data_IF_529300028718
#
_entry.id   IF_529300028718
#
_cell.length_a   1.000
_cell.length_b   1.000
_cell.length_c   1.000
_cell.angle_alpha   90.00
_cell.angle_beta   90.00
_cell.angle_gamma   90.00
#
_symmetry.space_group_name_H-M   'P 1'
#
loop_
_entity.id
_entity.type
_entity.pdbx_description
1 polymer ?
#
# COMPACT_ATOMS: atom_id res chain seq x y z
N UNK A 1 24.84 8.87 56.21
CA UNK A 1 25.57 9.67 55.08
C UNK A 1 25.58 8.99 53.45
N UNK A 2 24.90 8.89 52.51
CA UNK A 2 25.19 8.43 51.85
C UNK A 2 26.66 9.14 50.94
N UNK A 3 27.21 7.34 51.02
CA UNK A 3 28.58 7.12 50.72
C UNK A 3 28.91 8.31 49.31
N UNK A 4 29.97 9.12 49.10
CA UNK A 4 30.24 9.59 47.94
C UNK A 4 32.00 9.35 47.20
N UNK A 5 31.57 9.24 45.61
CA UNK A 5 32.38 8.49 44.96
C UNK A 5 33.12 9.29 43.78
N UNK A 6 34.20 9.52 43.72
CA UNK A 6 34.79 10.24 42.52
C UNK A 6 34.53 10.24 40.84
N UNK A 7 34.28 10.98 40.38
CA UNK A 7 33.55 11.26 38.99
C UNK A 7 34.45 12.06 38.15
N UNK A 8 34.63 11.65 36.67
CA UNK A 8 34.73 12.56 35.82
C UNK A 8 33.33 13.35 35.16
N UNK A 9 33.57 14.73 35.59
CA UNK A 9 32.30 15.64 34.58
C UNK A 9 32.61 15.80 33.22
N UNK A 10 31.57 15.89 32.39
CA UNK A 10 31.58 16.68 31.09
C UNK A 10 30.27 17.63 30.82
N UNK A 11 30.86 18.77 30.41
CA UNK A 11 29.93 19.91 30.32
C UNK A 11 28.91 19.71 29.00
N UNK A 12 30.16 18.95 27.79
CA UNK A 12 29.57 18.72 26.28
C UNK A 12 29.79 19.98 25.63
N UNK A 13 30.88 20.95 26.28
CA UNK A 13 31.06 22.40 25.77
C UNK A 13 32.18 22.68 25.47
N UNK A 14 32.82 21.56 26.88
CA UNK A 14 34.61 21.88 27.06
C UNK A 14 35.38 20.64 26.57
N UNK A 15 36.13 20.52 26.38
CA UNK A 15 36.95 19.28 25.92
C UNK A 15 37.91 18.73 27.19
N UNK A 16 37.32 19.13 28.27
CA UNK A 16 37.89 19.16 29.73
C UNK A 16 36.88 18.76 30.87
N UNK A 17 37.30 17.51 31.89
CA UNK A 17 36.63 17.13 32.36
C UNK A 17 36.64 17.98 33.46
N UNK A 18 35.72 17.86 34.71
CA UNK A 18 36.29 18.29 35.99
C UNK A 18 35.33 17.20 37.06
N UNK A 19 36.89 17.10 37.90
CA UNK A 19 36.48 16.03 38.78
C UNK A 19 34.96 16.45 39.91
N UNK A 20 34.63 15.71 39.89
CA UNK A 20 33.37 15.73 41.26
C UNK A 20 32.97 14.61 42.36
N UNK A 21 32.56 14.91 43.12
CA UNK A 21 32.01 13.92 43.83
C UNK A 21 30.71 13.83 43.61
N UNK A 22 30.05 12.31 43.37
CA UNK A 22 29.07 11.62 42.96
C UNK A 22 28.59 11.32 44.33
N UNK A 23 26.67 11.04 44.28
CA UNK A 23 26.23 10.43 45.69
C UNK A 23 24.74 10.20 44.91
N UNK A 24 23.95 8.69 44.90
CA UNK A 24 23.39 8.09 43.96
C UNK A 24 22.08 7.91 45.45
N UNK A 25 21.08 8.05 45.00
CA UNK A 25 19.90 7.40 45.73
C UNK A 25 18.16 7.34 44.98
N UNK A 26 17.64 6.50 45.05
CA UNK A 26 16.46 5.74 44.42
C UNK A 26 15.80 6.85 43.62
N UNK A 27 16.27 8.05 43.48
CA UNK A 27 15.32 9.55 42.63
C UNK A 27 16.76 9.51 41.68
N UNK A 28 17.59 9.71 42.17
CA UNK A 28 18.66 9.93 41.28
C UNK A 28 20.36 10.30 41.06
N UNK A 29 21.15 10.70 40.70
CA UNK A 29 22.51 11.41 40.88
C UNK A 29 22.59 12.09 41.14
N UNK A 30 23.18 12.93 42.62
CA UNK A 30 23.57 13.96 42.98
C UNK A 30 25.16 14.06 42.86
N UNK A 31 25.77 15.18 41.89
CA UNK A 31 27.20 15.69 41.84
C UNK A 31 27.21 17.16 42.42
N UNK A 32 28.39 16.76 43.25
CA UNK A 32 28.74 17.94 44.20
C UNK A 32 30.21 18.12 43.56
N UNK A 33 30.34 19.60 42.71
CA UNK A 33 31.53 20.11 42.54
C UNK A 33 32.51 20.57 43.26
N UNK A 34 33.67 21.25 42.79
CA UNK A 34 35.09 21.47 44.18
C UNK A 34 34.48 23.24 44.61
N UNK A 35 33.88 23.87 43.85
CA UNK A 35 33.10 24.95 44.49
C UNK A 35 32.23 25.12 45.35
N UNK A 36 31.37 23.83 45.80
CA UNK A 36 30.46 23.27 46.60
C UNK A 36 29.08 23.43 45.78
N UNK A 37 29.75 24.32 44.89
CA UNK A 37 27.73 23.41 44.02
C UNK A 37 27.47 22.50 43.76
N UNK A 38 25.78 22.25 43.65
CA UNK A 38 25.61 21.02 43.43
C UNK A 38 24.66 21.09 42.31
N UNK A 39 24.32 19.55 41.71
CA UNK A 39 23.59 19.45 40.36
C UNK A 39 23.35 17.60 40.35
N UNK A 40 21.34 17.84 40.69
CA UNK A 40 20.77 16.92 40.60
C UNK A 40 20.38 15.65 39.17
N UNK A 41 20.50 14.85 39.02
CA UNK A 41 19.87 14.12 37.88
C UNK A 41 18.98 13.49 38.27
N UNK A 42 17.46 13.18 37.65
CA UNK A 42 16.47 12.99 38.11
C UNK A 42 17.18 11.15 37.20
N UNK A 43 16.39 10.01 37.74
CA UNK A 43 16.20 8.52 37.28
C UNK A 43 15.19 8.96 35.74
N UNK A 44 14.59 9.82 35.59
CA UNK A 44 14.06 10.01 34.21
C UNK A 44 14.45 10.64 33.53
N UNK A 45 15.74 11.61 33.72
CA UNK A 45 16.33 12.14 32.83
C UNK A 45 18.04 12.36 32.38
N UNK A 46 18.35 10.96 32.51
CA UNK A 46 19.43 10.26 32.04
C UNK A 46 19.60 8.88 31.56
N UNK A 47 20.41 9.01 30.72
CA UNK A 47 21.10 7.39 30.36
C UNK A 47 22.28 6.32 30.23
N UNK A 48 21.96 5.98 30.62
CA UNK A 48 23.30 4.68 30.74
C UNK A 48 24.10 4.33 29.18
N UNK A 49 25.16 5.13 28.59
CA UNK A 49 25.64 5.16 27.89
C UNK A 49 26.07 3.47 27.17
N UNK A 50 27.05 2.80 28.54
CA UNK A 50 27.56 1.50 27.95
C UNK A 50 26.83 0.36 29.14
N UNK A 51 27.14 -0.78 28.70
CA UNK A 51 26.50 -2.04 29.23
C UNK A 51 27.44 -1.70 30.85
N UNK A 52 27.25 -1.88 31.49
CA UNK A 52 27.84 -2.51 33.00
C UNK A 52 28.73 -3.06 33.64
N UNK A 53 29.01 -4.28 32.23
CA UNK A 53 30.22 -4.98 32.45
C UNK A 53 31.44 -4.32 31.47
N UNK A 54 31.46 -3.36 30.87
CA UNK A 54 32.58 -3.08 29.88
C UNK A 54 33.52 -1.52 30.25
N UNK A 55 33.61 -1.52 31.76
CA UNK A 55 34.60 -0.37 32.22
C UNK A 55 33.40 0.82 32.88
N UNK A 56 33.96 1.63 33.61
CA UNK A 56 33.39 2.92 34.56
C UNK A 56 31.80 2.91 34.25
N UNK A 57 30.82 3.19 34.93
CA UNK A 57 29.99 3.75 34.68
C UNK A 57 29.46 5.18 34.51
N UNK A 58 29.39 5.13 32.85
CA UNK A 58 29.01 6.57 32.30
C UNK A 58 27.67 6.77 32.07
N UNK A 59 27.20 7.62 32.54
CA UNK A 59 25.82 8.05 32.23
C UNK A 59 25.60 9.86 31.32
N UNK A 60 24.43 10.07 30.89
CA UNK A 60 24.14 10.97 29.61
C UNK A 60 22.99 11.88 30.19
N UNK A 61 22.96 12.86 29.96
CA UNK A 61 22.25 13.83 30.57
C UNK A 61 21.61 14.82 29.70
N UNK A 62 20.58 15.30 29.59
CA UNK A 62 20.55 15.92 28.01
C UNK A 62 20.25 15.94 26.90
N UNK A 63 20.30 16.94 25.99
CA UNK A 63 20.17 17.22 24.14
C UNK A 63 22.15 16.98 23.50
N UNK A 64 21.65 16.87 22.29
CA UNK A 64 23.09 17.07 22.53
C UNK A 64 23.57 18.28 22.05
N UNK A 65 24.75 18.61 22.59
CA UNK A 65 25.54 17.90 23.17
C UNK A 65 25.45 17.86 24.95
N UNK A 66 25.31 16.04 24.63
CA UNK A 66 25.30 16.05 26.19
C UNK A 66 25.79 15.86 27.26
N UNK A 67 25.69 16.09 28.41
CA UNK A 67 26.61 16.25 29.95
C UNK A 67 26.85 14.51 30.21
N UNK A 68 28.04 14.45 30.78
CA UNK A 68 28.20 12.98 31.00
C UNK A 68 28.99 12.86 32.16
N UNK A 69 28.40 11.87 32.62
CA UNK A 69 28.91 11.75 34.30
C UNK A 69 29.74 10.16 34.11
N UNK A 70 31.21 10.46 34.31
CA UNK A 70 31.87 8.83 34.34
C UNK A 70 32.33 8.42 35.22
N UNK A 71 32.00 7.38 36.42
CA UNK A 71 32.35 6.99 37.41
C UNK A 71 33.09 5.84 37.26
N UNK A 72 34.44 5.42 37.72
CA UNK A 72 35.37 4.42 37.57
C UNK A 72 35.13 3.60 38.83
N UNK A 73 34.75 3.60 39.93
CA UNK A 73 34.52 3.27 41.00
C UNK A 73 33.80 1.86 41.06
N UNK A 74 34.22 0.46 41.46
CA UNK A 74 33.29 -0.49 40.98
C UNK A 74 32.53 -0.63 42.44
N UNK A 75 32.63 -0.14 43.21
CA UNK A 75 31.87 -0.18 44.80
C UNK A 75 30.53 0.78 44.06
N UNK A 76 30.69 1.74 43.77
CA UNK A 76 29.47 2.03 43.19
C UNK A 76 29.26 2.07 42.02
N UNK A 77 29.87 1.08 40.62
CA UNK A 77 29.17 -0.07 40.20
C UNK A 77 28.21 -0.91 40.13
N UNK A 78 28.18 -1.17 41.49
CA UNK A 78 28.11 -2.46 42.54
C UNK A 78 26.55 -1.94 43.38
N UNK A 79 26.88 -1.05 43.55
CA UNK A 79 25.74 -0.12 44.40
C UNK A 79 24.61 0.43 43.31
N UNK A 80 24.88 1.20 42.33
CA UNK A 80 24.23 1.42 41.34
C UNK A 80 23.28 0.32 40.38
N UNK A 81 23.99 -0.72 40.26
CA UNK A 81 23.12 -1.82 39.91
C UNK A 81 22.13 -2.39 40.90
N UNK A 82 21.76 -2.56 41.91
CA UNK A 82 21.16 -2.56 43.20
C UNK A 82 20.15 -1.27 42.49
N UNK A 83 20.20 -0.20 42.84
CA UNK A 83 19.32 1.33 43.26
C UNK A 83 18.25 1.26 41.62
N UNK A 84 19.33 0.91 40.31
CA UNK A 84 18.62 0.83 39.22
C UNK A 84 18.78 -0.17 38.35
N UNK A 85 18.23 -1.39 38.69
CA UNK A 85 17.99 -2.37 38.23
C UNK A 85 17.84 -1.94 36.55
N UNK A 86 18.59 -2.91 35.88
CA UNK A 86 18.25 -2.60 34.48
C UNK A 86 16.99 -2.91 33.82
N UNK A 87 16.60 -1.97 33.15
CA UNK A 87 15.40 -2.06 32.60
C UNK A 87 15.36 -3.02 31.37
N UNK A 88 15.39 -4.30 32.03
CA UNK A 88 15.14 -5.61 31.08
C UNK A 88 13.56 -5.75 30.61
N UNK A 89 13.88 -4.88 29.19
CA UNK A 89 12.96 -5.14 28.38
C UNK A 89 13.09 -6.64 28.04
N UNK A 90 11.81 -7.14 28.92
CA UNK A 90 12.06 -9.05 29.09
C UNK A 90 11.55 -9.24 27.30
N UNK A 91 13.14 -9.32 26.96
CA UNK A 91 12.77 -10.13 25.54
C UNK A 91 12.20 -11.47 26.11
N UNK A 92 10.91 -11.82 26.12
CA UNK A 92 10.59 -13.17 26.20
C UNK A 92 11.20 -13.69 25.35
N UNK A 93 11.59 -14.85 24.68
CA UNK A 93 12.00 -15.61 23.34
C UNK A 93 10.26 -16.21 22.84
N UNK A 94 9.46 -16.37 24.17
CA UNK A 94 7.92 -16.68 23.82
C UNK A 94 7.40 -15.50 23.09
N UNK A 95 7.75 -14.50 23.36
CA UNK A 95 6.72 -13.14 22.83
C UNK A 95 7.52 -12.63 21.40
N UNK A 96 8.81 -13.03 21.49
CA UNK A 96 9.27 -12.86 20.07
C UNK A 96 9.08 -13.95 18.87
N UNK A 97 9.23 -15.46 19.33
CA UNK A 97 8.37 -16.10 18.68
C UNK A 97 7.00 -16.36 18.17
N UNK A 98 6.17 -15.81 19.16
CA UNK A 98 4.38 -14.73 19.23
C UNK A 98 4.44 -14.31 18.28
N UNK A 99 5.78 -13.13 18.21
CA UNK A 99 5.22 -12.19 17.14
C UNK A 99 5.68 -12.47 15.75
N UNK A 100 6.82 -13.54 15.51
CA UNK A 100 7.32 -14.39 14.60
C UNK A 100 6.23 -14.54 13.63
N UNK A 101 5.13 -15.16 14.14
CA UNK A 101 4.42 -16.65 13.99
C UNK A 101 2.95 -15.28 14.04
N UNK A 102 2.78 -14.19 14.63
CA UNK A 102 1.13 -13.45 14.49
C UNK A 102 1.33 -11.89 13.31
N UNK A 103 3.14 -11.52 13.08
CA UNK A 103 3.22 -10.64 12.14
C UNK A 103 2.79 -11.17 10.69
N UNK A 104 3.00 -12.36 10.28
CA UNK A 104 3.00 -12.67 9.01
C UNK A 104 1.10 -13.39 8.84
N UNK A 105 0.63 -13.68 10.22
CA UNK A 105 -0.31 -14.08 10.01
C UNK A 105 -1.34 -12.84 9.66
N UNK A 106 -0.92 -11.73 10.56
CA UNK A 106 -1.68 -10.18 10.32
C UNK A 106 -1.30 -9.71 8.73
N UNK A 107 -0.17 -9.69 7.96
CA UNK A 107 0.01 -9.63 7.00
C UNK A 107 -0.40 -10.19 5.64
N UNK A 108 -0.84 -11.34 5.72
CA UNK A 108 -1.13 -12.64 5.09
C UNK A 108 -2.66 -12.60 4.72
N UNK A 109 -3.12 -12.32 6.13
CA UNK A 109 -4.44 -12.76 6.42
C UNK A 109 -5.31 -11.51 6.81
N UNK A 110 -4.88 -11.48 8.03
CA UNK A 110 -5.21 -10.35 8.60
C UNK A 110 -5.69 -9.07 7.79
N UNK A 111 -4.48 -8.23 7.50
CA UNK A 111 -5.12 -7.19 7.12
C UNK A 111 -5.42 -7.22 5.36
N UNK A 112 -5.71 -7.90 4.54
CA UNK A 112 -6.45 -8.37 3.40
C UNK A 112 -7.74 -8.33 3.35
N UNK A 113 -8.45 -8.94 4.36
CA UNK A 113 -9.26 -9.53 4.85
C UNK A 113 -10.40 -7.97 5.54
N UNK A 114 -9.34 -7.27 6.18
CA UNK A 114 -9.90 -6.09 6.62
C UNK A 114 -10.33 -4.94 5.74
N UNK A 115 -8.97 -5.24 4.71
CA UNK A 115 -9.38 -3.98 3.53
C UNK A 115 -10.65 -3.97 2.95
N UNK A 116 -10.47 -5.25 2.25
CA UNK A 116 -11.63 -5.90 1.51
C UNK A 116 -13.15 -5.20 2.53
N UNK A 117 -13.24 -5.38 3.46
CA UNK A 117 -14.57 -5.26 4.61
C UNK A 117 -14.35 -3.50 4.45
N UNK A 118 -13.24 -2.76 4.45
CA UNK A 118 -13.19 -1.34 4.78
C UNK A 118 -13.53 -1.04 3.61
N UNK A 119 -13.18 -1.23 2.18
CA UNK A 119 -13.16 -0.97 1.02
C UNK A 119 -14.51 -0.29 0.70
N UNK A 120 -15.54 -1.46 1.26
CA UNK A 120 -17.04 -0.54 0.80
C UNK A 120 -17.46 0.34 1.98
N UNK A 121 -16.80 1.35 2.99
CA UNK A 121 -17.29 2.23 3.60
C UNK A 121 -16.96 3.48 2.71
N UNK A 122 -15.54 3.78 1.99
CA UNK A 122 -15.04 4.52 1.37
C UNK A 122 -16.18 5.05 0.59
N UNK A 123 -15.71 6.29 0.82
CA UNK A 123 -17.34 7.18 -0.61
C UNK A 123 -16.46 6.74 -1.67
N UNK A 124 -17.54 6.86 -3.00
CA UNK A 124 -17.24 6.84 -4.12
C UNK A 124 -17.06 8.15 -4.73
N UNK A 125 -17.05 9.42 -4.26
CA UNK A 125 -16.09 10.81 -4.54
C UNK A 125 -14.62 10.61 -3.89
N UNK A 126 -14.33 9.88 -2.64
CA UNK A 126 -12.66 10.01 -2.59
C UNK A 126 -12.11 8.83 -3.36
N UNK A 127 -12.73 7.57 -3.89
CA UNK A 127 -12.27 6.99 -5.09
C UNK A 127 -12.31 7.82 -6.62
N UNK A 128 -13.22 8.51 -6.55
CA UNK A 128 -12.36 9.33 -7.94
C UNK A 128 -11.83 10.28 -8.08
N UNK A 129 -11.45 10.80 -6.71
CA UNK A 129 -10.19 11.93 -6.10
C UNK A 129 -9.03 11.15 -6.31
N UNK A 130 -9.45 9.80 -5.85
CA UNK A 130 -8.09 8.81 -6.08
C UNK A 130 -7.70 8.35 -7.45
N UNK A 131 -8.86 7.98 -8.43
CA UNK A 131 -8.60 7.68 -9.56
C UNK A 131 -7.75 8.44 -10.51
N UNK A 132 -8.56 9.70 -10.25
CA UNK A 132 -8.02 10.78 -10.84
C UNK A 132 -6.20 11.51 -10.45
N UNK A 133 -5.70 11.21 -9.37
CA UNK A 133 -4.66 11.29 -8.88
C UNK A 133 -3.35 9.90 -9.47
N UNK A 134 -3.93 8.72 -9.28
CA UNK A 134 -3.52 7.69 -9.59
C UNK A 134 -3.04 7.76 -11.36
N UNK A 135 -4.47 8.09 -12.49
CA UNK A 135 -4.28 8.59 -13.29
C UNK A 135 -3.16 9.19 -14.03
N UNK A 136 -3.35 10.51 -13.44
CA UNK A 136 -2.73 12.13 -13.43
C UNK A 136 -0.64 11.43 -12.91
N UNK A 137 -0.68 10.33 -11.93
CA UNK A 137 1.03 10.15 -11.82
C UNK A 137 1.81 9.19 -13.01
N UNK A 138 0.11 8.14 -13.29
CA UNK A 138 1.17 7.23 -14.26
C UNK A 138 1.00 7.70 -15.70
N UNK A 139 0.16 8.40 -16.11
CA UNK A 139 -0.05 8.53 -17.35
C UNK A 139 -0.35 10.39 -17.67
N UNK A 140 0.69 11.41 -17.20
CA UNK A 140 0.69 12.83 -17.16
C UNK A 140 0.72 12.97 -18.75
N UNK A 141 1.59 12.34 -19.28
CA UNK A 141 1.40 12.94 -20.54
C UNK A 141 0.27 12.03 -21.87
N UNK A 142 -0.51 11.71 -21.46
CA UNK A 142 -1.77 10.75 -22.26
C UNK A 142 -2.13 11.56 -23.30
N UNK A 143 -2.53 11.30 -24.49
CA UNK A 143 -3.08 11.60 -25.53
C UNK A 143 -4.21 10.65 -26.11
N UNK A 144 -5.13 11.64 -25.40
CA UNK A 144 -6.56 10.74 -25.49
C UNK A 144 -7.01 11.09 -26.72
N UNK A 145 -7.58 10.10 -27.55
CA UNK A 145 -8.55 10.15 -28.58
C UNK A 145 -10.23 10.45 -28.55
N UNK A 146 -10.37 11.28 -29.32
CA UNK A 146 -11.55 11.44 -28.95
C UNK A 146 -12.50 11.82 -30.53
N UNK A 147 -13.69 11.64 -30.64
CA UNK A 147 -14.24 12.09 -32.20
C UNK A 147 -15.57 11.81 -31.65
N UNK A 148 -16.85 12.76 -32.07
CA UNK A 148 -18.64 12.68 -31.64
C UNK A 148 -19.10 10.88 -31.88
N UNK A 149 -18.69 10.22 -33.10
CA UNK A 149 -19.06 9.58 -32.95
C UNK A 149 -18.20 8.23 -31.87
N UNK A 150 -17.26 8.32 -31.85
CA UNK A 150 -16.40 6.98 -31.03
C UNK A 150 -16.70 7.55 -29.54
N UNK A 151 -17.35 8.62 -29.14
CA UNK A 151 -17.78 9.05 -27.96
C UNK A 151 -19.18 8.19 -27.80
N UNK A 152 -20.27 8.13 -28.53
CA UNK A 152 -21.08 7.63 -28.81
C UNK A 152 -21.59 6.47 -28.96
N UNK A 153 -20.20 6.09 -29.48
CA UNK A 153 -20.45 4.54 -29.49
C UNK A 153 -20.15 3.83 -27.54
N UNK A 154 -18.65 4.72 -27.18
CA UNK A 154 -18.74 4.39 -25.69
C UNK A 154 -19.50 4.39 -24.90
N UNK A 155 -20.47 5.97 -24.86
CA UNK A 155 -21.61 5.42 -24.14
C UNK A 155 -22.54 4.03 -24.50
N UNK A 156 -22.86 3.88 -25.61
CA UNK A 156 -23.60 2.91 -25.70
C UNK A 156 -23.11 2.12 -25.08
N UNK A 157 -21.59 1.52 -24.92
CA UNK A 157 -21.30 0.01 -24.28
C UNK A 157 -21.76 0.47 -22.96
N UNK A 158 -21.09 1.28 -22.32
CA UNK A 158 -21.53 1.78 -20.77
C UNK A 158 -22.92 1.85 -20.42
N UNK A 159 -23.68 1.98 -21.17
CA UNK A 159 -25.07 2.03 -20.72
C UNK A 159 -25.47 0.65 -21.19
N UNK A 160 -25.04 -0.07 -21.78
CA UNK A 160 -25.31 -1.63 -21.69
C UNK A 160 -24.73 -2.23 -21.23
N UNK A 161 -23.61 -2.17 -20.39
CA UNK A 161 -23.08 -3.00 -19.59
C UNK A 161 -23.29 -2.48 -17.86
N UNK A 162 -23.69 -1.31 -17.71
CA UNK A 162 -23.48 -0.17 -16.50
C UNK A 162 -25.10 -0.44 -16.14
N UNK A 163 -25.11 -1.20 -14.63
CA UNK A 163 -27.11 -1.58 -14.11
C UNK A 163 -27.32 0.23 -14.42
N UNK A 164 -28.31 0.13 -14.11
CA UNK A 164 -28.86 1.72 -13.73
C UNK A 164 -28.98 2.49 -12.76
N UNK A 165 -29.01 1.19 -11.21
CA UNK A 165 -28.70 1.82 -10.24
C UNK A 165 -27.42 1.76 -9.83
N UNK A 166 -26.51 1.82 -10.57
CA UNK A 166 -25.09 1.78 -9.84
C UNK A 166 -24.91 3.12 -9.17
N UNK A 167 -24.04 3.29 -7.77
CA UNK A 167 -22.91 4.38 -7.42
C UNK A 167 -21.86 4.81 -8.38
N UNK A 168 -21.78 4.45 -9.48
CA UNK A 168 -20.48 4.11 -10.32
C UNK A 168 -20.93 4.75 -11.22
N UNK A 169 -20.48 6.52 -12.08
CA UNK A 169 -20.58 6.88 -13.11
C UNK A 169 -19.51 6.38 -13.69
N UNK A 170 -19.52 5.62 -14.81
CA UNK A 170 -18.13 5.19 -16.14
C UNK A 170 -17.79 6.01 -16.84
N UNK A 171 -16.41 6.39 -16.99
CA UNK A 171 -16.22 7.26 -17.62
C UNK A 171 -14.96 6.30 -18.67
N UNK A 172 -15.06 6.75 -19.88
CA UNK A 172 -13.85 5.66 -20.69
C UNK A 172 -13.19 6.69 -21.51
N UNK A 173 -11.86 6.38 -21.73
CA UNK A 173 -10.98 7.54 -21.96
C UNK A 173 -10.37 6.63 -23.16
N UNK A 174 -10.14 6.79 -24.54
CA UNK A 174 -9.04 5.73 -25.34
C UNK A 174 -7.63 6.67 -25.40
N UNK A 175 -6.63 5.94 -24.92
CA UNK A 175 -5.10 6.19 -25.08
C UNK A 175 -4.77 6.20 -26.28
N UNK A 176 -3.77 6.98 -27.10
CA UNK A 176 -3.64 6.79 -28.04
C UNK A 176 -1.89 6.05 -27.89
N UNK A 177 -1.83 4.52 -27.68
CA UNK A 177 -0.51 3.72 -27.63
C UNK A 177 -1.01 2.43 -28.09
N UNK A 178 -0.02 1.69 -28.38
CA UNK A 178 -0.04 0.58 -29.12
C UNK A 178 -0.20 -0.31 -28.02
N UNK A 179 -0.46 -0.02 -26.69
CA UNK A 179 -0.36 -1.32 -26.04
C UNK A 179 -2.23 -1.79 -26.40
N UNK A 180 -2.06 -3.15 -25.75
CA UNK A 180 -3.05 -4.01 -26.02
C UNK A 180 -3.50 -4.11 -24.59
N UNK A 181 -4.34 -3.31 -23.88
CA UNK A 181 -4.71 -3.13 -22.45
C UNK A 181 -5.79 -2.63 -22.18
N UNK A 182 -6.71 -2.47 -20.98
CA UNK A 182 -7.03 -1.79 -20.48
C UNK A 182 -7.39 -1.80 -19.05
N UNK A 183 -7.52 -0.52 -18.18
CA UNK A 183 -7.00 -0.26 -16.95
C UNK A 183 -8.05 0.14 -16.47
N UNK A 184 -8.63 -0.07 -15.14
CA UNK A 184 -9.94 0.08 -14.20
C UNK A 184 -9.02 1.04 -13.10
N UNK A 185 -9.67 2.41 -12.76
CA UNK A 185 -8.98 3.29 -11.71
C UNK A 185 -10.70 3.49 -10.92
N UNK A 186 -9.88 3.50 -9.44
CA UNK A 186 -10.78 3.98 -8.25
C UNK A 186 -11.68 5.07 -8.86
N UNK A 187 -13.12 4.68 -9.02
CA UNK A 187 -14.20 5.82 -9.16
C UNK A 187 -15.05 5.76 -10.13
N UNK A 188 -14.60 5.13 -11.43
CA UNK A 188 -15.08 4.29 -12.20
C UNK A 188 -14.52 4.85 -13.54
N UNK A 189 -13.64 5.15 -13.68
CA UNK A 189 -12.66 5.93 -14.48
C UNK A 189 -11.50 4.13 -15.52
N UNK A 190 -12.04 4.22 -16.57
CA UNK A 190 -11.26 3.28 -17.18
C UNK A 190 -10.76 3.65 -18.35
N UNK A 191 -9.14 3.46 -18.74
CA UNK A 191 -8.25 3.80 -19.84
C UNK A 191 -8.35 2.63 -21.01
N UNK A 192 -8.63 2.74 -21.98
CA UNK A 192 -8.80 1.86 -23.52
C UNK A 192 -7.51 2.24 -24.15
N UNK A 193 -6.54 1.20 -24.68
CA UNK A 193 -5.67 1.53 -25.37
C UNK A 193 -5.98 1.14 -26.90
N UNK A 194 -5.94 2.11 -28.02
CA UNK A 194 -5.78 1.87 -29.22
C UNK A 194 -5.26 0.72 -29.62
N UNK A 195 -4.37 0.22 -29.17
CA UNK A 195 -3.72 -1.38 -29.20
C UNK A 195 -5.00 -2.21 -29.06
N UNK A 196 -5.57 -1.98 -28.11
CA UNK A 196 -6.25 -3.16 -27.49
C UNK A 196 -8.05 -2.79 -29.03
N UNK A 197 -8.15 -1.73 -29.22
CA UNK A 197 -9.00 -1.72 -30.29
C UNK A 197 -8.77 -2.39 -31.73
N UNK A 198 -7.62 -1.93 -31.95
CA UNK A 198 -7.00 -2.77 -33.11
C UNK A 198 -6.91 -4.04 -33.53
N UNK A 199 -6.64 -4.83 -31.83
CA UNK A 199 -6.53 -6.48 -32.30
C UNK A 199 -8.00 -6.76 -31.78
N UNK A 200 -8.92 -6.51 -31.33
CA UNK A 200 -9.98 -6.53 -31.05
C UNK A 200 -10.97 -6.73 -31.81
N UNK A 201 -11.42 -8.11 -32.64
CA UNK A 201 -12.38 -8.36 -33.79
C UNK A 201 -13.85 -8.06 -34.12
N UNK A 202 -14.27 -7.96 -32.76
CA UNK A 202 -16.06 -7.31 -32.53
C UNK A 202 -15.71 -5.81 -31.40
N UNK A 203 -16.76 -5.56 -31.00
CA UNK A 203 -17.77 -4.57 -30.09
C UNK A 203 -17.36 -5.33 -28.80
N UNK A 204 -18.36 -6.77 -28.77
CA UNK A 204 -18.47 -7.57 -28.35
C UNK A 204 -17.10 -8.31 -27.14
N UNK A 205 -15.82 -8.04 -27.94
CA UNK A 205 -14.38 -8.23 -27.62
C UNK A 205 -14.14 -7.04 -26.53
N UNK A 206 -14.19 -6.20 -26.95
CA UNK A 206 -14.20 -4.87 -26.14
C UNK A 206 -15.34 -5.09 -24.61
N UNK A 207 -16.40 -5.32 -25.19
CA UNK A 207 -17.66 -5.20 -23.69
C UNK A 207 -16.88 -6.30 -22.84
N UNK A 208 -16.25 -7.43 -23.46
CA UNK A 208 -16.03 -7.86 -22.33
C UNK A 208 -14.90 -7.80 -21.57
N UNK A 209 -13.58 -7.22 -22.34
CA UNK A 209 -12.67 -6.66 -21.57
C UNK A 209 -13.49 -5.60 -20.63
N UNK A 210 -14.12 -4.48 -20.94
CA UNK A 210 -14.64 -3.29 -20.13
C UNK A 210 -15.63 -4.00 -19.16
N UNK A 211 -16.39 -5.23 -19.25
CA UNK A 211 -17.35 -5.84 -18.41
C UNK A 211 -16.50 -6.39 -16.91
N UNK A 212 -15.20 -6.99 -17.26
CA UNK A 212 -13.76 -7.16 -16.72
C UNK A 212 -13.68 -5.80 -15.87
N UNK A 213 -12.87 -5.13 -15.86
CA UNK A 213 -12.23 -3.81 -15.54
C UNK A 213 -13.64 -3.00 -14.98
N UNK A 214 -15.14 -3.30 -15.36
CA UNK A 214 -16.06 -2.56 -14.63
C UNK A 214 -16.34 -3.25 -13.36
N UNK A 215 -15.78 -4.61 -13.30
CA UNK A 215 -16.16 -5.52 -11.56
C UNK A 215 -15.16 -5.23 -10.41
N UNK A 216 -13.55 -4.92 -11.00
CA UNK A 216 -12.70 -4.48 -10.72
C UNK A 216 -13.11 -2.52 -9.68
N UNK A 217 -13.87 -2.26 -10.34
CA UNK A 217 -14.63 -0.84 -9.46
C UNK A 217 -15.92 -1.11 -9.00
N UNK A 218 -16.74 -2.17 -9.32
CA UNK A 218 -17.57 -2.75 -8.56
C UNK A 218 -17.25 -3.30 -7.03
N UNK A 219 -16.32 -4.48 -7.33
CA UNK A 219 -15.82 -4.96 -6.43
C UNK A 219 -15.11 -4.31 -5.37
N UNK A 220 -14.73 -2.80 -5.76
CA UNK A 220 -13.79 -1.99 -4.91
C UNK A 220 -11.98 -2.21 -5.07
N UNK A 221 -11.71 -3.37 -5.80
CA UNK A 221 -10.35 -4.05 -5.83
C UNK A 221 -8.81 -2.68 -5.67
N UNK A 222 -9.48 -2.06 -6.20
CA UNK A 222 -8.19 -1.07 -6.21
C UNK A 222 -8.27 0.06 -5.13
N UNK A 223 -9.19 0.08 -4.24
CA UNK A 223 -9.79 0.87 -2.87
C UNK A 223 -9.00 -0.22 -1.81
N UNK A 224 -9.24 -1.66 -2.05
CA UNK A 224 -8.58 -2.47 -0.98
C UNK A 224 -7.27 -2.31 -1.14
N UNK A 225 -6.85 -2.53 -1.98
CA UNK A 225 -5.02 -2.57 -2.44
C UNK A 225 -4.80 -1.56 -2.04
N UNK A 226 -5.25 -0.48 -1.88
CA UNK A 226 -5.22 1.46 -1.31
C UNK A 226 -5.16 1.23 0.10
N UNK A 227 -5.92 0.04 0.89
CA UNK A 227 -6.16 0.20 2.48
C UNK A 227 -4.99 -0.88 3.12
N UNK A 228 -4.87 -1.66 1.88
CA UNK A 228 -3.64 -2.98 2.23
C UNK A 228 -2.23 -2.46 2.29
N UNK A 229 -2.08 -1.38 1.36
CA UNK A 229 -0.85 -0.38 1.64
C UNK A 229 -1.10 0.76 2.77
N UNK A 230 -1.67 1.00 2.92
CA UNK A 230 -1.93 1.84 4.03
C UNK A 230 -1.51 1.39 5.23
N UNK A 231 -2.29 0.01 5.44
CA UNK A 231 -2.23 -0.92 6.86
C UNK A 231 -1.11 -1.15 6.69
N UNK A 232 -0.91 -1.47 6.08
CA UNK A 232 1.40 -2.37 6.12
C UNK A 232 2.32 -0.95 5.78
N UNK A 233 2.07 0.02 5.58
CA UNK A 233 2.92 1.25 5.83
C UNK A 233 2.60 1.32 7.36
N UNK A 234 1.54 1.40 7.91
CA UNK A 234 1.16 2.16 9.50
C UNK A 234 1.64 0.88 10.46
N UNK A 235 1.55 -0.47 10.09
CA UNK A 235 2.27 -1.60 10.41
C UNK A 235 4.04 -1.49 10.57
N UNK A 236 4.35 -0.93 9.62
CA UNK A 236 5.72 -1.01 9.93
C UNK A 236 6.45 0.30 10.55
N UNK A 237 5.63 1.25 10.14
CA UNK A 237 5.81 2.20 10.95
C UNK A 237 5.91 2.11 12.73
N UNK A 238 5.12 1.33 13.48
CA UNK A 238 4.85 0.85 14.57
C UNK A 238 5.90 -0.08 15.39
N UNK A 239 6.25 -0.85 14.27
CA UNK A 239 7.81 -1.65 14.69
C UNK A 239 9.06 -1.13 14.43
N UNK A 240 9.28 0.16 13.97
CA UNK A 240 10.15 1.00 13.46
C UNK A 240 10.04 2.29 15.15
N UNK A 241 11.00 1.92 15.65
CA UNK A 241 11.17 2.96 16.63
C UNK A 241 11.58 4.76 16.66
N UNK A 242 10.89 4.82 15.36
CA UNK A 242 10.07 6.21 14.55
C UNK A 242 8.46 6.11 14.42
N UNK A 243 7.88 5.89 16.04
CA UNK A 243 6.30 6.27 16.13
C UNK A 243 6.27 7.66 15.84
N UNK A 244 6.97 8.49 16.36
CA UNK A 244 6.36 9.70 16.49
C UNK A 244 6.05 10.63 14.96
N UNK A 245 6.43 9.23 13.52
CA UNK A 245 5.99 10.50 12.28
C UNK A 245 5.18 9.33 11.74
N UNK A 246 3.60 9.11 12.26
CA UNK A 246 2.76 7.80 11.63
C UNK A 246 1.89 9.15 11.05
N UNK A 247 1.85 9.98 11.44
CA UNK A 247 0.30 10.95 10.75
C UNK A 247 0.75 12.15 9.59
N UNK A 248 2.13 12.14 9.21
CA UNK A 248 2.56 13.23 8.23
C UNK A 248 2.97 12.67 7.03
N UNK A 249 2.94 11.03 6.92
CA UNK A 249 3.48 10.43 5.50
C UNK A 249 2.58 9.20 5.67
N UNK A 250 1.33 9.09 5.72
CA UNK A 250 0.66 8.01 5.36
C UNK A 250 0.33 7.39 4.09
N UNK A 251 0.82 8.23 2.86
CA UNK A 251 0.47 8.00 1.58
C UNK A 251 1.98 7.78 0.42
N UNK A 252 3.16 8.62 0.99
CA UNK A 252 4.31 8.53 1.04
C UNK A 252 4.90 7.27 0.96
N UNK A 253 4.46 6.01 1.10
CA UNK A 253 4.67 4.99 1.03
C UNK A 253 3.64 3.78 -0.56
N UNK A 254 3.15 4.87 -0.79
CA UNK A 254 1.93 3.88 -1.81
C UNK A 254 2.28 3.96 -3.29
N UNK A 255 2.28 2.80 -3.72
CA UNK A 255 3.13 2.18 -4.91
C UNK A 255 1.63 2.15 -5.91
N UNK A 256 1.33 3.87 -6.52
CA UNK A 256 0.53 3.64 -7.32
C UNK A 256 -0.09 2.48 -8.42
N UNK A 257 1.04 2.04 -9.06
CA UNK A 257 1.00 0.62 -9.93
C UNK A 257 0.34 -0.51 -9.06
N UNK A 258 0.94 -0.59 -8.13
CA UNK A 258 0.31 -1.88 -7.12
C UNK A 258 -1.25 -1.60 -6.58
N UNK A 259 -1.46 -0.20 -6.97
CA UNK A 259 -3.36 -0.38 -6.70
C UNK A 259 -3.87 -0.87 -8.04
N UNK A 260 -3.25 -1.43 -8.84
CA UNK A 260 -3.88 -1.56 -10.19
C UNK A 260 -3.83 -3.13 -10.39
N UNK A 261 -2.82 -3.48 -9.77
CA UNK A 261 -2.23 -4.77 -9.95
C UNK A 261 -2.84 -5.66 -8.97
N UNK A 262 -3.82 -6.96 -8.97
CA UNK A 262 -4.92 -7.46 -8.35
C UNK A 262 -4.03 -8.84 -8.08
N UNK A 263 -4.91 -9.60 -7.10
CA UNK A 263 -4.07 -10.83 -6.38
C UNK A 263 -5.04 -11.79 -7.76
N UNK A 264 -4.82 -13.31 -7.18
CA UNK A 264 -5.81 -14.35 -8.40
C UNK A 264 -6.90 -14.53 -8.05
N UNK A 265 -7.36 -14.55 -7.07
CA UNK A 265 -8.13 -13.95 -6.38
C UNK A 265 -9.19 -13.26 -6.73
N UNK A 266 -8.96 -11.83 -6.58
CA UNK A 266 -9.70 -10.72 -7.20
C UNK A 266 -9.91 -10.91 -8.64
N UNK A 267 -8.88 -11.12 -9.84
CA UNK A 267 -8.96 -11.75 -10.71
C UNK A 267 -10.07 -12.75 -11.12
N UNK A 268 -10.20 -13.57 -10.21
CA UNK A 268 -11.03 -15.10 -10.59
C UNK A 268 -12.72 -14.13 -10.31
N UNK A 269 -12.60 -13.79 -9.66
CA UNK A 269 -13.96 -13.17 -8.34
C UNK A 269 -14.68 -12.03 -10.06
N UNK A 270 -13.13 -11.37 -10.27
CA UNK A 270 -13.99 -9.93 -11.40
C UNK A 270 -14.23 -10.84 -12.54
N UNK A 271 -13.42 -12.16 -13.38
CA UNK A 271 -14.02 -12.69 -14.01
C UNK A 271 -15.19 -13.22 -14.27
N UNK A 272 -15.51 -14.08 -12.94
CA UNK A 272 -17.08 -14.52 -12.80
C UNK A 272 -17.99 -13.59 -13.33
N UNK A 273 -17.77 -12.56 -12.30
CA UNK A 273 -18.93 -11.36 -12.07
C UNK A 273 -19.35 -10.97 -13.66
N UNK A 274 -18.13 -10.81 -14.52
CA UNK A 274 -17.83 -10.13 -15.87
C UNK A 274 -18.56 -10.74 -16.87
N UNK A 275 -18.79 -12.42 -16.81
CA UNK A 275 -19.31 -13.32 -17.81
C UNK A 275 -20.48 -13.28 -16.92
N UNK A 276 -21.34 -12.87 -15.85
CA UNK A 276 -22.21 -12.93 -15.23
C UNK A 276 -22.78 -11.47 -15.98
N UNK A 277 -21.70 -10.11 -15.77
CA UNK A 277 -22.80 -9.11 -16.23
C UNK A 277 -22.81 -9.21 -17.93
N UNK A 278 -22.05 -9.56 -18.40
CA UNK A 278 -22.31 -10.13 -20.23
C UNK A 278 -23.38 -10.87 -20.48
N UNK A 279 -23.58 -11.82 -19.37
CA UNK A 279 -25.05 -12.58 -19.83
C UNK A 279 -26.50 -11.77 -19.48
N UNK A 280 -26.23 -11.33 -18.16
CA UNK A 280 -26.82 -10.23 -17.87
C UNK A 280 -27.51 -8.97 -18.72
N UNK A 281 -26.38 -8.88 -19.86
CA UNK A 281 -26.25 -7.52 -20.88
C UNK A 281 -26.40 -8.31 -21.86
N UNK A 282 -26.91 -9.06 -22.09
CA UNK A 282 -26.91 -10.23 -23.43
C UNK A 282 -26.16 -10.22 -24.40
N UNK A 283 -24.68 -9.79 -24.25
CA UNK A 283 -23.25 -9.40 -25.18
C UNK A 283 -22.86 -11.01 -25.17
N UNK A 284 -22.42 -11.60 -26.33
CA UNK A 284 -21.57 -12.28 -26.41
C UNK A 284 -20.54 -12.78 -25.52
N UNK A 285 -20.52 -13.49 -24.62
CA UNK A 285 -19.64 -13.84 -23.29
C UNK A 285 -18.51 -14.56 -24.01
N UNK A 286 -18.58 -15.04 -25.45
CA UNK A 286 -17.51 -16.06 -26.30
C UNK A 286 -16.65 -15.32 -26.54
N UNK A 287 -16.65 -13.84 -26.91
CA UNK A 287 -15.56 -12.86 -27.38
C UNK A 287 -14.81 -11.97 -26.12
N UNK A 288 -15.28 -12.35 -25.09
CA UNK A 288 -14.29 -11.83 -23.74
C UNK A 288 -13.55 -13.15 -23.47
N UNK A 289 -13.43 -14.36 -24.18
CA UNK A 289 -12.00 -15.27 -24.03
C UNK A 289 -11.48 -14.72 -25.26
N UNK A 290 -12.47 -15.04 -26.62
CA UNK A 290 -11.36 -14.60 -27.61
C UNK A 290 -10.81 -13.08 -27.25
N UNK A 291 -11.03 -11.93 -26.55
CA UNK A 291 -10.21 -11.24 -26.20
C UNK A 291 -9.19 -11.09 -25.06
N UNK A 292 -9.39 -12.33 -24.54
CA UNK A 292 -8.60 -13.06 -23.42
C UNK A 292 -7.31 -13.46 -23.47
N UNK A 293 -7.41 -14.44 -25.01
CA UNK A 293 -6.56 -14.92 -24.96
C UNK A 293 -5.25 -14.13 -26.14
N UNK A 294 -5.84 -13.14 -27.35
CA UNK A 294 -5.86 -11.70 -27.33
C UNK A 294 -4.53 -10.86 -26.40
N UNK A 295 -5.09 -10.75 -25.09
CA UNK A 295 -4.45 -10.30 -23.71
C UNK A 295 -2.94 -10.73 -23.66
N UNK A 296 -3.42 -12.20 -23.66
CA UNK A 296 -2.32 -13.29 -22.79
C UNK A 296 -1.26 -13.05 -24.27
N UNK A 297 -1.19 -13.61 -25.53
CA UNK A 297 -0.97 -13.06 -26.36
C UNK A 297 0.19 -12.10 -26.79
N UNK A 298 -0.12 -10.81 -26.19
CA UNK A 298 0.60 -9.22 -26.14
C UNK A 298 0.82 -9.01 -24.56
N UNK A 299 1.06 -9.51 -23.77
CA UNK A 299 1.16 -9.62 -22.42
C UNK A 299 3.31 -8.79 -22.75
N UNK A 300 3.38 -9.90 -23.26
CA UNK A 300 4.89 -9.61 -23.41
C UNK A 300 5.42 -8.45 -23.92
N UNK A 301 4.47 -8.01 -24.61
CA UNK A 301 4.68 -6.49 -25.13
C UNK A 301 4.55 -5.26 -24.00
N UNK A 302 3.64 -5.44 -22.87
CA UNK A 302 3.78 -4.50 -22.27
C UNK A 302 4.98 -4.49 -21.21
N UNK A 303 5.36 -3.57 -20.64
CA UNK A 303 6.19 -3.34 -19.47
C UNK A 303 5.56 -4.07 -18.72
N UNK A 304 6.41 -4.66 -17.27
CA UNK A 304 5.95 -5.33 -16.74
C UNK A 304 5.49 -4.64 -16.04
N UNK A 305 6.16 -3.18 -15.52
CA UNK A 305 5.18 -2.63 -14.39
C UNK A 305 3.80 -2.26 -14.82
N UNK A 306 3.56 -2.27 -15.88
CA UNK A 306 1.93 -2.21 -16.71
C UNK A 306 0.99 -3.88 -16.92
N UNK A 307 1.67 -4.74 -16.87
CA UNK A 307 1.24 -5.85 -16.64
C UNK A 307 0.69 -6.02 -15.43
N UNK A 308 -0.86 -5.70 -15.30
CA UNK A 308 -2.44 -5.91 -14.38
C UNK A 308 -2.86 -6.78 -13.70
N UNK A 309 -2.64 -7.66 -14.44
CA UNK A 309 -3.31 -9.21 -14.69
C UNK A 309 -2.90 -10.02 -15.27
N UNK A 310 -1.57 -10.68 -14.40
CA UNK A 310 -1.15 -11.42 -14.48
C UNK A 310 -1.53 -13.22 -14.65
N UNK A 311 -1.48 -14.12 -15.01
CA UNK A 311 -1.79 -15.61 -14.98
C UNK A 311 -2.85 -15.94 -15.49
N UNK A 312 -3.17 -15.40 -17.02
CA UNK A 312 -4.33 -16.02 -17.56
C UNK A 312 -5.14 -17.49 -17.92
N UNK A 313 -4.01 -18.13 -18.18
CA UNK A 313 -4.31 -19.49 -18.38
C UNK A 313 -5.13 -19.92 -17.84
N UNK A 314 -4.67 -20.12 -16.62
CA UNK A 314 -5.67 -21.21 -15.53
C UNK A 314 -7.19 -20.23 -15.29
N UNK A 315 -7.48 -18.98 -15.98
CA UNK A 315 -8.49 -18.47 -15.57
C UNK A 315 -9.69 -18.91 -16.78
N UNK A 316 -8.95 -18.57 -18.16
CA UNK A 316 -9.31 -19.14 -19.24
C UNK A 316 -10.36 -20.64 -19.39
N UNK A 317 -9.16 -21.38 -18.77
CA UNK A 317 -9.99 -22.65 -18.33
C UNK A 317 -11.47 -22.58 -16.97
N UNK A 318 -11.31 -21.72 -16.68
CA UNK A 318 -12.56 -21.65 -15.64
C UNK A 318 -13.37 -20.82 -16.24
N UNK A 319 -13.57 -19.88 -17.27
CA UNK A 319 -14.19 -19.46 -17.75
C UNK A 319 -14.68 -20.55 -18.69
N UNK A 320 -14.31 -20.77 -19.70
CA UNK A 320 -14.34 -22.10 -20.59
C UNK A 320 -15.35 -23.13 -19.78
N UNK A 321 -15.59 -23.42 -19.11
CA UNK A 321 -16.24 -24.64 -18.28
C UNK A 321 -17.55 -23.44 -17.39
N UNK A 322 -17.57 -22.47 -16.95
CA UNK A 322 -18.79 -21.83 -17.02
C UNK A 322 -19.65 -21.46 -18.13
N UNK A 323 -19.15 -20.85 -19.40
CA UNK A 323 -19.91 -20.79 -20.65
C UNK A 323 -20.58 -22.05 -21.00
N UNK A 324 -19.38 -23.13 -20.91
CA UNK A 324 -20.61 -24.78 -21.22
C UNK A 324 -21.85 -25.01 -20.46
N UNK A 325 -22.08 -24.36 -19.41
CA UNK A 325 -23.02 -24.36 -18.29
C UNK A 325 -24.21 -23.50 -18.88
N UNK A 326 -23.89 -22.78 -20.18
CA UNK A 326 -24.91 -22.30 -20.57
C UNK A 326 -25.09 -22.02 -22.26
N UNK A 327 -25.53 -23.11 -22.95
CA UNK A 327 -25.07 -23.32 -24.26
C UNK A 327 -25.91 -23.13 -24.94
N UNK A 328 -27.67 -22.35 -24.60
CA UNK A 328 -28.58 -21.96 -25.19
C UNK A 328 -28.21 -20.54 -25.31
N UNK A 329 -27.98 -19.48 -24.65
CA UNK A 329 -27.72 -18.69 -24.66
C UNK A 329 -27.76 -17.54 -25.85
N UNK A 330 -28.70 -16.86 -26.41
CA UNK A 330 -28.80 -16.05 -27.00
C UNK A 330 -28.22 -14.10 -26.88
N UNK A 331 -26.97 -14.19 -27.54
CA UNK A 331 -26.69 -13.00 -27.54
C UNK A 331 -27.00 -11.76 -28.65
N UNK A 332 -26.90 -10.73 -28.37
CA UNK A 332 -27.38 -9.30 -29.24
C UNK A 332 -26.03 -8.38 -29.49
N UNK A 333 -25.50 -8.23 -30.59
CA UNK A 333 -24.06 -7.14 -30.60
C UNK A 333 -24.14 -6.14 -30.00
N UNK A 334 -23.11 -5.62 -28.92
CA UNK A 334 -23.39 -4.51 -28.36
C UNK A 334 -23.22 -3.08 -28.81
N UNK A 335 -22.95 -3.28 -30.05
CA UNK A 335 -22.80 -2.06 -31.27
C UNK A 335 -23.18 -2.34 -32.77
N UNK A 336 -23.83 -1.44 -33.18
CA UNK A 336 -24.10 -1.54 -34.78
C UNK A 336 -22.29 -1.28 -35.68
N UNK A 337 -22.45 -2.02 -36.66
CA UNK A 337 -21.04 -2.33 -37.52
C UNK A 337 -20.88 -0.77 -37.25
N UNK A 338 -21.54 0.36 -38.13
CA UNK A 338 -21.18 1.88 -37.72
C UNK A 338 -20.55 2.55 -36.45
N UNK A 339 -21.28 1.93 -35.81
CA UNK A 339 -20.76 2.24 -34.11
C UNK A 339 -19.04 1.66 -33.83
N UNK A 340 -19.04 0.45 -33.98
CA UNK A 340 -17.58 -0.25 -34.46
C UNK A 340 -16.81 0.29 -34.76
N UNK A 341 -16.79 0.54 -36.11
CA UNK A 341 -15.96 1.00 -37.43
C UNK A 341 -15.68 2.92 -36.43
N UNK A 342 -16.82 3.72 -35.93
CA UNK A 342 -16.28 4.68 -35.56
C UNK A 342 -15.25 4.78 -34.36
N UNK A 343 -15.75 3.70 -33.25
CA UNK A 343 -15.12 3.27 -32.22
C UNK A 343 -13.68 3.04 -32.68
N UNK A 344 -13.13 2.09 -33.87
CA UNK A 344 -12.03 1.77 -33.81
C UNK A 344 -11.05 2.42 -34.95
N UNK A 345 -11.78 3.57 -35.28
CA UNK A 345 -11.31 4.74 -35.95
C UNK A 345 -11.24 6.32 -35.17
N UNK A 346 -11.21 6.10 -33.63
CA UNK A 346 -11.30 6.81 -32.84
C UNK A 346 -10.02 7.91 -32.88
N UNK A 347 -8.86 7.24 -33.17
CA UNK A 347 -7.44 7.90 -32.56
C UNK A 347 -7.18 8.54 -34.29
N UNK A 348 -7.55 8.03 -35.41
CA UNK A 348 -7.29 8.61 -36.72
C UNK A 348 -7.97 9.83 -37.18
N UNK A 349 -8.40 10.65 -36.36
CA UNK A 349 -8.68 12.27 -36.58
C UNK A 349 -7.57 13.22 -36.37
#
# INVERSE_FOLDING_TARGET
MSKKWKANYFDGRTPTHRKVNVSNDRQGVRIEFEDGSTRFWRKADFRLQQDRSQGPIRLEYGEFPPEILEVADPEFQNNFGKQFPDRNRFFSPALALLAVLIIPALIYWGIPSASGLFARFVPVSIEKQLGQYVINELFPNRVICETDAGREALEKLVARLAPPDSDYEFQLEIIDSDWVNAIAFPGGKILIFRGLLEKSRSADAVAGVLAHEMQHVFQRHGTENLLNQVALSGLFKLLTVEANAIAETLFAGVRTLSLLKYTRELETEADALALQLLFEAKVDPVEMLSMFAVLQKHAPSLPESFSTHPEMSSRLETLETLLEQNPEFVSEPVLSEKSWESLQNICQS
#
